data_IF_704707672120
#
_entry.id   IF_704707672120
#
_cell.length_a   1.000
_cell.length_b   1.000
_cell.length_c   1.000
_cell.angle_alpha   90.00
_cell.angle_beta   90.00
_cell.angle_gamma   90.00
#
_symmetry.space_group_name_H-M   'P 1'
#
loop_
_entity.id
_entity.type
_entity.pdbx_description
1 polymer ?
#
# COMPACT_ATOMS: atom_id res chain seq x y z
N UNK A 1 -12.32 11.30 9.41
CA UNK A 1 -13.44 10.77 9.71
C UNK A 1 -13.85 9.21 9.09
N UNK A 2 -14.40 9.72 7.97
CA UNK A 2 -14.92 8.53 6.92
C UNK A 2 -13.90 7.56 6.90
N UNK A 3 -13.28 7.54 6.50
CA UNK A 3 -12.31 6.07 6.47
C UNK A 3 -12.10 5.21 8.11
N UNK A 4 -11.89 5.51 9.33
CA UNK A 4 -12.30 5.93 10.16
C UNK A 4 -14.06 4.99 11.06
N UNK A 5 -15.15 5.69 10.16
CA UNK A 5 -16.29 4.78 10.52
C UNK A 5 -16.45 3.25 9.69
N UNK A 6 -15.82 3.61 8.29
CA UNK A 6 -15.75 2.67 7.90
C UNK A 6 -15.25 1.61 8.04
N UNK A 7 -14.08 1.60 8.86
CA UNK A 7 -13.02 0.73 9.22
C UNK A 7 -13.96 0.29 10.63
N UNK A 8 -14.33 0.57 11.43
CA UNK A 8 -14.78 0.32 12.62
C UNK A 8 -16.09 -0.30 12.42
N UNK A 9 -16.87 0.29 11.21
CA UNK A 9 -17.85 -0.79 10.62
C UNK A 9 -17.62 -1.85 10.23
N UNK A 10 -16.72 -2.12 10.10
CA UNK A 10 -16.11 -3.42 9.31
C UNK A 10 -16.08 -4.47 10.62
N UNK A 11 -15.54 -3.37 11.44
CA UNK A 11 -15.28 -4.60 12.72
C UNK A 11 -16.59 -4.89 13.65
N UNK A 12 -17.65 -4.47 13.57
CA UNK A 12 -18.60 -4.51 14.03
C UNK A 12 -17.97 -3.93 15.58
N UNK A 13 -17.68 -2.46 15.21
CA UNK A 13 -17.62 -1.51 16.60
C UNK A 13 -17.48 -0.08 16.13
N UNK A 14 -18.34 0.32 15.47
CA UNK A 14 -19.12 1.52 14.88
C UNK A 14 -19.53 2.13 16.32
N UNK A 15 -19.35 3.05 16.65
CA UNK A 15 -20.02 3.94 17.29
C UNK A 15 -19.89 3.39 19.00
N UNK A 16 -18.42 2.75 19.37
CA UNK A 16 -18.10 2.06 20.69
C UNK A 16 -16.99 3.28 21.12
N UNK A 17 -17.11 3.19 22.86
CA UNK A 17 -16.17 4.01 23.23
C UNK A 17 -14.84 3.91 22.27
N UNK A 18 -14.44 2.80 21.92
CA UNK A 18 -12.75 2.65 21.07
C UNK A 18 -12.98 3.00 19.93
N UNK A 19 -14.22 3.52 19.21
CA UNK A 19 -14.17 4.67 17.66
C UNK A 19 -13.79 5.47 18.17
N UNK A 20 -14.57 6.31 19.64
CA UNK A 20 -14.65 7.67 19.88
C UNK A 20 -13.23 7.83 19.92
N UNK A 21 -12.64 6.94 20.81
CA UNK A 21 -10.56 7.23 21.53
C UNK A 21 -10.15 7.17 20.60
N UNK A 22 -10.44 6.36 19.53
CA UNK A 22 -9.51 6.34 18.30
C UNK A 22 -9.61 7.95 17.43
N UNK A 23 -10.93 8.16 17.62
CA UNK A 23 -11.34 9.32 16.62
C UNK A 23 -11.00 10.46 17.41
N UNK A 24 -10.54 10.68 18.37
CA UNK A 24 -10.19 11.66 19.32
C UNK A 24 -8.86 12.10 19.50
N UNK A 25 -8.21 10.58 19.14
CA UNK A 25 -6.57 10.19 19.29
C UNK A 25 -6.10 10.70 17.66
N UNK A 26 -6.45 10.39 16.71
CA UNK A 26 -6.43 11.25 15.04
C UNK A 26 -6.71 11.93 15.20
N UNK A 27 -7.81 13.17 15.80
CA UNK A 27 -7.94 14.71 15.75
C UNK A 27 -6.26 15.13 16.32
N UNK A 28 -6.18 14.70 17.60
CA UNK A 28 -5.26 15.30 18.32
C UNK A 28 -3.96 14.96 17.91
N UNK A 29 -3.95 14.32 17.47
CA UNK A 29 -2.53 14.13 16.47
C UNK A 29 -2.18 14.99 15.11
N UNK A 30 -3.45 14.94 13.95
CA UNK A 30 -3.60 15.90 12.88
C UNK A 30 -3.21 17.49 13.64
N UNK A 31 -3.72 17.78 14.92
CA UNK A 31 -4.25 19.26 15.40
C UNK A 31 -2.32 19.61 15.64
N UNK A 32 -1.54 18.63 16.44
CA UNK A 32 -0.13 18.63 17.17
C UNK A 32 0.64 18.17 15.48
N UNK A 33 0.62 17.91 14.77
CA UNK A 33 1.28 17.47 13.67
C UNK A 33 1.11 17.44 12.01
N UNK A 34 -0.38 18.31 11.91
CA UNK A 34 -0.42 18.05 10.75
C UNK A 34 -0.77 16.87 9.65
N UNK A 35 -0.88 15.84 10.47
CA UNK A 35 -0.90 14.27 9.80
C UNK A 35 -1.48 13.64 10.76
N UNK A 36 -1.69 12.42 10.51
CA UNK A 36 -1.37 11.30 11.43
C UNK A 36 -1.17 9.97 11.01
N UNK A 37 -0.81 8.72 11.83
CA UNK A 37 -0.60 7.69 11.25
C UNK A 37 -1.56 6.78 11.22
N UNK A 38 -1.92 5.67 10.56
CA UNK A 38 -2.58 4.82 10.89
C UNK A 38 -2.03 3.64 11.75
N UNK A 39 -3.28 2.54 12.80
CA UNK A 39 -2.77 1.50 12.90
C UNK A 39 -2.23 0.48 11.95
N UNK A 40 -1.11 -0.41 12.07
CA UNK A 40 -1.03 -1.60 11.01
C UNK A 40 -2.76 -2.05 10.87
N UNK A 41 -3.27 -2.46 11.23
CA UNK A 41 -4.77 -2.83 11.14
C UNK A 41 -5.62 -2.14 10.23
N UNK A 42 -5.74 -0.61 10.54
CA UNK A 42 -5.90 0.09 9.42
C UNK A 42 -5.34 0.24 7.99
N UNK A 43 -4.02 0.10 7.83
CA UNK A 43 -3.56 -0.03 6.73
C UNK A 43 -3.95 -1.17 5.87
N UNK A 44 -4.23 -2.39 6.78
CA UNK A 44 -4.39 -4.06 6.12
C UNK A 44 -5.69 -3.65 5.71
N UNK A 45 -6.66 -3.16 6.52
CA UNK A 45 -7.94 -2.46 5.82
C UNK A 45 -8.35 -2.00 4.91
N UNK A 46 -7.57 -0.80 4.86
CA UNK A 46 -7.41 0.68 3.31
C UNK A 46 -6.30 -0.01 2.20
N UNK A 47 -6.02 -0.64 2.33
CA UNK A 47 -4.98 -1.84 1.32
C UNK A 47 -6.32 -2.58 0.61
N UNK A 48 -6.94 -3.63 1.46
CA UNK A 48 -7.98 -4.76 1.00
C UNK A 48 -9.22 -3.54 0.11
N UNK A 49 -10.03 -2.94 1.58
CA UNK A 49 -10.67 -1.94 0.63
C UNK A 49 -10.35 -1.35 -0.75
N UNK A 50 -9.36 -0.66 -0.76
CA UNK A 50 -8.85 0.16 -2.05
C UNK A 50 -9.16 -0.80 -3.15
N UNK A 51 -8.35 -2.05 -3.33
CA UNK A 51 -8.44 -3.06 -4.19
C UNK A 51 -9.60 -3.45 -4.24
N UNK A 52 -10.52 -3.91 -3.39
CA UNK A 52 -12.02 -4.03 -3.38
C UNK A 52 -12.91 -2.87 -4.27
N UNK A 53 -12.12 -1.58 -4.26
CA UNK A 53 -12.86 -0.08 -4.70
C UNK A 53 -12.28 0.08 -6.29
N UNK A 54 -11.22 -0.80 -6.63
CA UNK A 54 -10.88 -0.66 -8.14
C UNK A 54 -11.48 -1.03 -8.76
N UNK A 55 -12.20 0.01 -9.34
CA UNK A 55 -13.39 -0.12 -10.91
C UNK A 55 -12.79 -1.07 -12.18
N UNK A 56 -12.05 -0.91 -12.58
CA UNK A 56 -11.07 -1.31 -13.72
C UNK A 56 -10.15 -2.93 -13.18
N UNK A 57 -10.16 -3.39 -11.95
CA UNK A 57 -9.66 -4.41 -11.90
C UNK A 57 -10.61 -5.65 -11.85
N UNK A 58 -10.86 -7.34 -12.63
CA UNK A 58 -11.55 -7.98 -12.83
C UNK A 58 -11.01 -9.02 -11.66
N UNK A 59 -10.27 -9.03 -11.42
CA UNK A 59 -9.87 -9.85 -10.21
C UNK A 59 -10.04 -9.55 -8.85
N UNK A 60 -11.50 -8.73 -8.53
CA UNK A 60 -11.78 -7.92 -6.92
C UNK A 60 -12.24 -9.21 -6.35
N UNK A 61 -12.72 -10.54 -6.86
CA UNK A 61 -13.09 -11.63 -5.98
C UNK A 61 -12.68 -12.19 -4.71
N UNK A 62 -10.98 -11.84 -5.26
CA UNK A 62 -9.70 -12.01 -4.01
C UNK A 62 -9.49 -10.84 -3.55
N UNK A 63 -10.02 -9.90 -3.23
CA UNK A 63 -9.28 -8.84 -2.23
C UNK A 63 -9.17 -8.83 -0.96
N UNK A 64 -10.19 -10.06 -0.20
CA UNK A 64 -9.80 -10.42 1.06
C UNK A 64 -8.36 -10.86 1.49
N UNK A 65 -7.48 -11.41 0.55
CA UNK A 65 -6.63 -12.37 0.19
C UNK A 65 -5.59 -11.37 -0.36
N UNK A 66 -5.46 -10.19 0.95
CA UNK A 66 -4.20 -9.49 0.15
C UNK A 66 -3.08 -9.97 1.52
N UNK A 67 -1.53 -10.11 1.13
CA UNK A 67 -0.44 -9.94 2.15
C UNK A 67 -0.39 -8.29 1.81
N UNK A 68 -0.30 -7.43 2.78
CA UNK A 68 0.31 -6.06 3.42
C UNK A 68 1.64 -6.44 3.51
N UNK A 69 3.13 -5.63 3.61
CA UNK A 69 4.04 -5.66 3.88
C UNK A 69 4.06 -3.93 4.51
N UNK A 70 4.03 -4.02 5.70
CA UNK A 70 4.53 -2.50 6.37
C UNK A 70 5.26 -2.36 6.43
N UNK A 71 5.95 -1.44 5.42
CA UNK A 71 7.51 -0.62 5.11
C UNK A 71 7.66 0.48 5.01
N UNK A 72 6.36 1.28 5.88
CA UNK A 72 6.66 2.82 6.57
C UNK A 72 7.44 2.89 7.07
N UNK A 73 8.42 2.24 7.95
CA UNK A 73 9.76 2.46 8.55
C UNK A 73 11.20 2.61 7.94
N UNK A 74 10.85 1.98 6.49
CA UNK A 74 11.97 2.14 5.72
C UNK A 74 12.48 3.56 5.06
N UNK A 75 13.89 3.61 5.55
CA UNK A 75 14.80 5.72 5.26
C UNK A 75 15.57 5.31 4.15
N UNK A 76 15.84 4.56 3.76
CA UNK A 76 17.00 4.29 2.54
C UNK A 76 16.38 3.32 1.27
N UNK A 77 16.72 3.78 0.06
CA UNK A 77 16.72 3.19 -1.07
C UNK A 77 17.40 1.74 -1.24
N UNK A 78 18.50 1.61 -0.78
CA UNK A 78 18.79 -0.24 -0.33
C UNK A 78 17.33 -0.94 0.40
N UNK A 79 17.24 -0.02 1.62
CA UNK A 79 15.76 -1.10 2.20
C UNK A 79 14.65 -0.93 1.72
N UNK A 80 14.22 -0.40 0.41
CA UNK A 80 13.30 -0.16 -0.63
C UNK A 80 13.51 -1.26 -1.29
N UNK A 81 14.74 -1.55 -2.05
CA UNK A 81 15.35 -2.88 -2.78
C UNK A 81 14.71 -3.80 -2.03
N UNK A 82 15.41 -4.35 -0.93
CA UNK A 82 15.54 -5.15 -0.30
C UNK A 82 13.57 -5.69 0.50
N UNK A 83 12.97 -4.72 0.83
CA UNK A 83 11.65 -5.23 0.62
C UNK A 83 11.03 -5.09 -0.69
N UNK A 84 11.27 -5.11 -1.71
CA UNK A 84 10.75 -5.50 -3.00
C UNK A 84 11.11 -6.48 -3.58
N UNK A 85 12.07 -7.23 -3.27
CA UNK A 85 12.91 -8.56 -3.49
C UNK A 85 12.23 -9.56 -2.59
N UNK A 86 11.71 -8.93 -0.97
CA UNK A 86 11.18 -9.90 -0.40
C UNK A 86 9.96 -9.94 -0.74
N UNK A 87 9.06 -9.01 -1.45
CA UNK A 87 7.47 -8.73 -2.24
C UNK A 87 8.19 -9.87 -3.04
N UNK A 88 8.97 -9.70 -3.86
CA UNK A 88 8.62 -10.89 -5.55
C UNK A 88 8.95 -12.03 -4.59
N UNK A 89 9.76 -12.67 -3.96
CA UNK A 89 10.15 -13.77 -3.74
C UNK A 89 8.84 -14.89 -2.93
N UNK A 90 8.14 -13.51 -2.31
CA UNK A 90 6.87 -13.99 -1.23
C UNK A 90 5.48 -14.11 -2.57
N UNK A 91 5.80 -13.19 -3.27
CA UNK A 91 4.21 -13.21 -4.61
C UNK A 91 4.77 -14.25 -5.77
N UNK A 92 6.15 -14.38 -5.87
CA UNK A 92 6.05 -15.10 -7.25
C UNK A 92 5.73 -17.00 -6.58
N UNK A 93 6.25 -16.98 -5.27
CA UNK A 93 6.20 -18.29 -4.43
C UNK A 93 6.12 -19.79 -5.01
N UNK A 94 7.59 -20.07 -5.53
CA UNK A 94 7.57 -21.37 -7.18
C UNK A 94 6.52 -21.38 -7.95
N UNK A 95 5.81 -20.41 -8.16
CA UNK A 95 4.74 -20.49 -9.31
C UNK A 95 3.73 -20.84 -8.77
N UNK A 96 3.46 -20.61 -7.64
CA UNK A 96 2.12 -20.88 -6.94
C UNK A 96 1.42 -19.16 -6.29
N UNK A 97 1.11 -18.55 -7.00
CA UNK A 97 1.16 -17.21 -7.04
C UNK A 97 0.23 -16.48 -6.00
N UNK A 98 0.77 -15.45 -4.98
CA UNK A 98 -0.10 -15.21 -4.31
C UNK A 98 -0.02 -13.23 -3.89
N UNK A 99 -0.90 -12.99 -3.99
CA UNK A 99 -1.24 -11.69 -3.80
C UNK A 99 -0.69 -10.72 -2.90
N UNK A 100 0.16 -9.49 -2.85
CA UNK A 100 1.15 -8.75 -2.03
C UNK A 100 0.77 -7.28 -2.18
N UNK A 101 1.16 -6.65 -0.90
CA UNK A 101 1.47 -5.34 -1.48
C UNK A 101 2.39 -4.37 -0.54
N UNK A 102 2.98 -4.08 -0.65
CA UNK A 102 4.07 -3.40 -0.08
C UNK A 102 3.71 -2.29 0.27
N UNK A 103 3.84 -1.29 1.69
CA UNK A 103 3.36 -0.04 2.02
C UNK A 103 4.77 0.89 2.11
N UNK A 104 5.23 1.52 1.87
CA UNK A 104 6.10 2.68 2.42
C UNK A 104 5.86 3.49 2.59
N UNK A 105 6.60 4.67 3.53
CA UNK A 105 6.45 5.61 3.96
C UNK A 105 5.32 6.87 3.41
N UNK A 106 4.51 6.88 4.05
CA UNK A 106 3.32 8.24 3.11
C UNK A 106 3.98 9.52 3.32
N UNK A 107 3.54 9.87 2.22
CA UNK A 107 4.00 11.23 1.78
C UNK A 107 3.84 12.77 2.82
N UNK A 108 4.69 13.31 3.39
CA UNK A 108 4.70 14.36 4.11
C UNK A 108 4.57 15.94 3.13
N UNK A 109 6.21 16.24 3.30
CA UNK A 109 5.86 17.51 2.56
C UNK A 109 6.23 17.52 0.98
N UNK A 110 5.71 16.54 0.62
CA UNK A 110 5.91 16.24 -0.93
C UNK A 110 7.37 16.41 -1.82
N UNK A 111 8.26 16.55 -0.91
CA UNK A 111 9.98 16.86 -1.10
C UNK A 111 10.25 15.79 -0.91
N UNK A 112 10.42 14.61 0.14
CA UNK A 112 10.65 13.38 0.66
C UNK A 112 9.34 12.49 0.34
N UNK A 113 9.46 12.35 -1.16
CA UNK A 113 8.59 11.15 -1.33
C UNK A 113 9.42 9.49 -1.60
N UNK A 114 8.66 8.64 -1.18
CA UNK A 114 9.01 7.15 -1.62
C UNK A 114 8.24 7.23 -2.99
N UNK A 115 8.83 6.90 -4.40
CA UNK A 115 8.52 6.45 -5.48
C UNK A 115 9.35 5.61 -6.20
N UNK A 116 8.72 4.51 -6.43
CA UNK A 116 9.56 3.55 -7.80
C UNK A 116 9.25 4.01 -9.23
N UNK A 117 10.22 4.32 -9.89
CA UNK A 117 9.71 4.69 -10.99
C UNK A 117 9.08 3.67 -12.33
N UNK A 118 9.55 2.61 -12.00
CA UNK A 118 9.24 1.58 -12.76
C UNK A 118 7.89 1.20 -12.41
N UNK A 119 7.03 1.15 -14.33
CA UNK A 119 5.56 0.98 -13.90
C UNK A 119 4.85 -0.78 -13.61
N UNK A 120 5.90 -1.21 -13.66
CA UNK A 120 6.04 -2.41 -13.00
C UNK A 120 7.45 -2.86 -12.15
N UNK A 121 7.36 -3.85 -11.32
CA UNK A 121 8.65 -4.70 -10.47
C UNK A 121 9.31 -5.21 -11.51
N UNK A 122 8.60 -5.81 -12.47
CA UNK A 122 9.37 -6.94 -13.84
C UNK A 122 9.07 -6.21 -15.09
N UNK A 123 9.98 -5.86 -16.09
CA UNK A 123 9.29 -5.38 -17.20
C UNK A 123 10.65 -5.69 -18.11
N UNK A 124 10.15 -5.60 -19.38
CA UNK A 124 11.29 -6.34 -20.44
C UNK A 124 11.80 -4.80 -21.24
N UNK A 125 12.73 -4.21 -21.40
CA UNK A 125 13.81 -3.21 -21.96
C UNK A 125 12.94 -3.20 -23.44
N UNK A 126 13.11 -2.39 -24.15
CA UNK A 126 12.67 -1.98 -25.71
C UNK A 126 13.74 -1.05 -26.22
N UNK A 127 14.47 -1.03 -26.88
CA UNK A 127 15.46 -0.62 -27.86
C UNK A 127 15.42 0.00 -29.38
N UNK A 128 15.15 1.37 -29.38
CA UNK A 128 14.93 1.31 -30.97
C UNK A 128 16.69 1.27 -31.71
N UNK A 129 16.75 0.48 -32.55
CA UNK A 129 17.95 0.07 -33.49
C UNK A 129 18.24 1.37 -34.34
N UNK A 130 19.24 1.24 -34.68
CA UNK A 130 19.67 2.12 -36.00
C UNK A 130 18.61 2.31 -37.19
N UNK A 131 18.46 0.71 -37.84
CA UNK A 131 17.65 1.08 -38.77
C UNK A 131 16.57 1.47 -38.67
N UNK A 132 15.78 1.84 -37.36
CA UNK A 132 14.86 2.23 -37.22
C UNK A 132 13.42 1.10 -36.01
N UNK A 133 13.93 -0.43 -36.48
CA UNK A 133 13.07 -1.36 -35.83
C UNK A 133 13.32 -0.84 -34.36
N UNK A 134 12.57 -2.06 -33.52
CA UNK A 134 12.29 -1.98 -31.72
C UNK A 134 12.80 -3.23 -31.53
N UNK A 135 13.33 -3.54 -30.90
CA UNK A 135 14.01 -4.61 -30.20
C UNK A 135 13.31 -4.73 -28.66
N UNK A 136 12.74 -6.06 -27.94
CA UNK A 136 12.35 -5.93 -26.92
C UNK A 136 10.72 -6.58 -27.07
#
# INVERSE_FOLDING_TARGET
KDFLGQYFASIRRANTPAHEARWQAVQDEVAKTGTYQLTTTELVFGAKLAWRNASRCIGRIQWSKLQVFDCRQVTTTSGMFEALCNHIKYSTNKGNIRSAITVFPQRTDGQHDYRIWNSQLISYAGYRQPDGSVLG
#
